data_IF_264328459259
#
_entry.id   IF_264328459259
#
_cell.length_a   1.000
_cell.length_b   1.000
_cell.length_c   1.000
_cell.angle_alpha   90.00
_cell.angle_beta   90.00
_cell.angle_gamma   90.00
#
_symmetry.space_group_name_H-M   'P 1'
#
loop_
_entity.id
_entity.type
_entity.pdbx_description
1 polymer ?
#
# COMPACT_ATOMS: atom_id res chain seq x y z
N UNK A 1 -1.69 -16.84 27.62
CA UNK A 1 -0.62 -15.47 26.94
C UNK A 1 -1.79 -14.49 26.22
N UNK A 2 -1.51 -13.63 26.86
CA UNK A 2 -2.66 -12.04 26.53
C UNK A 2 -2.32 -11.64 25.87
N UNK A 3 -2.14 -11.47 24.09
CA UNK A 3 -1.60 -10.05 23.03
C UNK A 3 -2.36 -9.11 23.33
N UNK A 4 -1.46 -8.01 23.61
CA UNK A 4 -2.15 -6.93 24.00
C UNK A 4 -1.69 -6.44 22.27
N UNK A 5 -2.77 -5.66 21.53
CA UNK A 5 -3.02 -4.76 20.48
C UNK A 5 -3.17 -3.72 20.65
N UNK A 6 -2.03 -2.51 19.74
CA UNK A 6 -1.98 -1.38 19.96
C UNK A 6 -2.67 -0.96 18.74
N UNK A 7 -3.95 -0.08 18.68
CA UNK A 7 -4.19 0.76 17.54
C UNK A 7 -4.45 2.35 18.00
N UNK A 8 -3.71 2.94 16.96
CA UNK A 8 -3.26 4.36 16.56
C UNK A 8 -3.87 4.77 15.69
N UNK A 9 -4.42 6.70 15.42
CA UNK A 9 -4.76 6.90 14.21
C UNK A 9 -4.20 8.81 14.79
N UNK A 10 -2.83 8.47 13.23
CA UNK A 10 -2.17 9.90 13.51
C UNK A 10 -2.70 10.51 12.05
N UNK A 11 -3.13 11.90 12.05
CA UNK A 11 -3.16 12.09 11.14
C UNK A 11 -4.38 11.59 10.09
N UNK A 12 -5.28 10.68 10.21
CA UNK A 12 -6.18 10.15 9.69
C UNK A 12 -5.78 8.92 8.86
N UNK A 13 -4.24 8.19 9.62
CA UNK A 13 -3.74 7.06 9.11
C UNK A 13 -3.93 6.10 10.24
N UNK A 14 -4.74 4.93 10.11
CA UNK A 14 -4.46 4.46 11.39
C UNK A 14 -3.42 2.94 11.42
N UNK A 15 -2.60 3.36 12.81
CA UNK A 15 -1.63 2.34 13.16
C UNK A 15 -1.85 1.43 13.72
N UNK A 16 -1.53 -0.41 13.92
CA UNK A 16 -1.86 -1.26 14.76
C UNK A 16 -0.45 -2.23 15.00
N UNK A 17 -0.14 -1.77 16.05
CA UNK A 17 1.09 -2.04 16.69
C UNK A 17 2.24 -1.64 16.17
N UNK A 18 2.17 -0.08 15.86
CA UNK A 18 2.73 0.81 15.00
C UNK A 18 3.28 0.38 13.96
N UNK A 19 2.55 -0.74 13.36
CA UNK A 19 2.67 -0.60 11.69
C UNK A 19 1.18 -0.02 11.08
N UNK A 20 1.66 1.10 9.80
CA UNK A 20 0.67 1.03 9.43
C UNK A 20 -0.53 0.54 8.68
N UNK A 21 -1.82 0.70 8.90
CA UNK A 21 -2.72 -0.33 8.58
C UNK A 21 -3.37 0.69 6.83
N UNK A 22 -3.40 -0.49 6.27
CA UNK A 22 -3.67 0.21 4.81
C UNK A 22 -2.75 0.11 3.68
N UNK A 23 -2.44 0.07 2.61
CA UNK A 23 -1.44 0.46 1.96
C UNK A 23 -0.62 1.85 1.65
N UNK A 24 0.29 1.75 2.24
CA UNK A 24 1.47 2.70 1.68
C UNK A 24 1.01 3.72 0.12
N UNK A 25 0.74 5.00 0.00
CA UNK A 25 0.37 5.23 -1.05
C UNK A 25 2.01 4.79 -2.04
N UNK A 26 1.34 4.61 -3.43
CA UNK A 26 2.36 3.90 -4.47
C UNK A 26 3.84 5.41 -4.47
N UNK A 27 5.11 5.17 -4.21
CA UNK A 27 6.16 6.09 -4.69
C UNK A 27 5.65 6.67 -5.89
N UNK A 28 6.04 8.06 -6.64
CA UNK A 28 5.99 7.68 -8.17
C UNK A 28 7.02 6.51 -9.12
N UNK A 29 7.73 6.12 -8.27
CA UNK A 29 8.40 5.55 -8.95
C UNK A 29 7.96 3.68 -8.88
N UNK A 30 6.79 3.20 -8.01
CA UNK A 30 6.32 2.71 -8.30
C UNK A 30 4.67 2.56 -8.70
N UNK A 31 4.17 4.03 -8.74
CA UNK A 31 3.38 4.35 -9.33
C UNK A 31 3.76 4.48 -11.39
N UNK A 32 4.96 4.40 -11.73
CA UNK A 32 5.47 4.60 -12.98
C UNK A 32 5.60 3.22 -13.55
N UNK A 33 6.35 2.00 -12.49
CA UNK A 33 6.43 0.41 -13.24
C UNK A 33 5.54 0.37 -13.44
N UNK A 34 4.12 0.70 -12.38
CA UNK A 34 2.26 0.12 -12.77
C UNK A 34 2.30 0.70 -13.73
N UNK A 35 2.04 1.92 -14.43
CA UNK A 35 1.66 2.23 -15.34
C UNK A 35 2.18 1.00 -17.15
N UNK A 36 4.04 0.90 -16.81
CA UNK A 36 4.43 0.61 -17.79
C UNK A 36 3.95 -1.50 -17.90
N UNK A 37 4.05 -1.86 -16.54
CA UNK A 37 3.35 -3.10 -16.55
C UNK A 37 1.64 -3.00 -16.97
N UNK A 38 0.84 -2.21 -17.04
CA UNK A 38 -0.40 -2.09 -17.40
C UNK A 38 -0.34 -1.92 -19.29
N UNK A 39 0.43 -0.41 -19.71
CA UNK A 39 1.09 -0.86 -21.00
C UNK A 39 1.36 -1.73 -21.55
N UNK A 40 2.33 -2.47 -21.33
CA UNK A 40 2.76 -3.90 -21.83
C UNK A 40 1.67 -4.99 -21.28
N UNK A 41 0.89 -5.27 -20.88
CA UNK A 41 -0.06 -6.36 -20.76
C UNK A 41 -1.53 -5.99 -21.50
N UNK A 42 -1.93 -4.99 -21.83
CA UNK A 42 -2.58 -4.33 -22.79
C UNK A 42 -2.88 -4.95 -24.22
N UNK A 43 -1.71 -4.53 -24.48
CA UNK A 43 -0.56 -4.68 -25.71
C UNK A 43 -0.11 -6.29 -26.02
N UNK A 44 -0.02 -7.02 -24.98
CA UNK A 44 -0.12 -8.44 -25.12
C UNK A 44 -1.19 -9.45 -25.09
N UNK A 45 -2.40 -8.45 -25.10
CA UNK A 45 -3.37 -9.22 -24.74
C UNK A 45 -4.69 -8.51 -25.82
N UNK A 46 -4.42 -7.97 -27.06
CA UNK A 46 -4.77 -7.75 -28.21
C UNK A 46 -4.58 -8.42 -29.50
#
# INVERSE_FOLDING_TARGET
>A
MKVTVIIENVGGVFYVNHKRLGHDKLSEMETTALNEFIKEFKQSNQ
#
